data_IF_238595671116
#
_entry.id   IF_238595671116
#
_cell.length_a   1.000
_cell.length_b   1.000
_cell.length_c   1.000
_cell.angle_alpha   90.00
_cell.angle_beta   90.00
_cell.angle_gamma   90.00
#
_symmetry.space_group_name_H-M   'P 1'
#
loop_
_entity.id
_entity.type
_entity.pdbx_description
1 polymer ?
#
# COMPACT_ATOMS: atom_id res chain seq x y z
N UNK A 1 21.53 -11.89 24.31
CA UNK A 1 21.94 -12.32 23.19
C UNK A 1 20.59 -13.28 22.99
N UNK A 2 19.78 -12.74 22.14
CA UNK A 2 18.46 -13.24 22.01
C UNK A 2 18.59 -13.96 20.77
N UNK A 3 17.95 -15.45 20.75
CA UNK A 3 17.96 -16.55 19.88
C UNK A 3 17.00 -16.10 18.42
N UNK A 4 17.67 -15.87 17.56
CA UNK A 4 16.62 -15.32 16.99
C UNK A 4 16.26 -16.30 15.76
N UNK A 5 15.10 -16.17 16.11
CA UNK A 5 14.41 -17.64 15.64
C UNK A 5 14.78 -17.78 13.87
N UNK A 6 15.01 -18.39 13.57
CA UNK A 6 15.42 -18.09 12.05
C UNK A 6 14.32 -18.81 11.20
N UNK A 7 13.53 -19.60 11.57
CA UNK A 7 12.13 -19.97 10.95
C UNK A 7 10.39 -19.52 11.51
N UNK A 8 10.87 -18.18 11.48
CA UNK A 8 9.50 -17.48 11.43
C UNK A 8 8.45 -17.92 10.22
N UNK A 9 7.61 -18.47 10.41
CA UNK A 9 6.95 -18.58 9.43
C UNK A 9 5.79 -17.54 8.08
N UNK A 10 5.86 -16.04 8.96
CA UNK A 10 5.72 -14.70 8.42
C UNK A 10 6.50 -14.90 7.74
N UNK A 11 8.00 -14.65 7.60
CA UNK A 11 8.91 -14.15 6.40
C UNK A 11 8.96 -14.68 5.01
N UNK A 12 8.08 -15.80 4.70
CA UNK A 12 7.41 -16.09 3.47
C UNK A 12 6.42 -14.83 2.92
N UNK A 13 5.63 -14.42 4.31
CA UNK A 13 4.61 -13.33 3.62
C UNK A 13 4.86 -12.18 3.92
N UNK A 14 6.11 -12.00 4.52
CA UNK A 14 6.74 -10.50 4.23
C UNK A 14 7.44 -10.12 2.81
N UNK A 15 8.12 -11.40 2.30
CA UNK A 15 8.51 -11.09 1.09
C UNK A 15 7.49 -11.07 0.03
N UNK A 16 6.15 -11.85 0.59
CA UNK A 16 5.22 -11.40 -0.35
C UNK A 16 4.83 -10.01 -0.75
N UNK A 17 4.38 -9.35 0.36
CA UNK A 17 4.37 -8.21 0.86
C UNK A 17 5.24 -7.09 0.41
N UNK A 18 6.46 -7.12 0.52
CA UNK A 18 7.82 -6.47 -0.29
C UNK A 18 7.09 -6.88 -1.64
N UNK A 19 7.08 -7.56 -2.47
CA UNK A 19 6.77 -7.89 -3.29
C UNK A 19 5.78 -7.22 -3.96
N UNK A 20 4.70 -6.95 -3.30
CA UNK A 20 3.33 -6.63 -3.93
C UNK A 20 3.69 -5.07 -3.48
N UNK A 21 4.17 -4.55 -2.97
CA UNK A 21 4.56 -3.05 -2.41
C UNK A 21 5.28 -2.32 -3.86
N UNK A 22 6.62 -3.46 -4.54
CA UNK A 22 7.50 -3.21 -5.06
C UNK A 22 5.97 -2.86 -6.44
N UNK A 23 5.55 -3.69 -7.04
CA UNK A 23 5.15 -3.87 -7.76
C UNK A 23 3.83 -2.25 -7.78
N UNK A 24 3.03 -2.42 -6.94
CA UNK A 24 2.39 -0.61 -6.86
C UNK A 24 3.34 0.20 -6.81
N UNK A 25 4.24 0.13 -6.23
CA UNK A 25 5.19 1.20 -6.63
C UNK A 25 5.70 1.46 -8.19
N UNK A 26 6.01 0.26 -8.84
CA UNK A 26 6.27 0.40 -10.54
C UNK A 26 5.19 1.00 -11.00
N UNK A 27 4.01 0.32 -10.83
CA UNK A 27 2.92 0.31 -11.82
C UNK A 27 2.18 2.26 -11.38
N UNK A 28 2.75 3.05 -9.84
CA UNK A 28 2.27 4.29 -10.13
C UNK A 28 3.72 5.19 -11.25
N UNK A 29 5.43 4.29 -10.92
CA UNK A 29 5.91 4.80 -12.37
C UNK A 29 5.38 5.03 -13.06
N UNK A 30 5.50 3.55 -14.12
CA UNK A 30 5.04 3.74 -15.13
C UNK A 30 3.99 4.30 -15.50
N UNK A 31 2.77 5.09 -15.16
CA UNK A 31 1.68 5.86 -15.48
C UNK A 31 2.15 7.40 -15.34
N UNK A 32 3.49 7.81 -15.17
CA UNK A 32 3.72 9.00 -15.41
C UNK A 32 3.22 9.71 -14.23
N UNK A 33 3.07 9.36 -12.80
CA UNK A 33 2.86 9.95 -12.04
C UNK A 33 4.29 9.31 -11.43
N UNK A 34 5.34 10.84 -11.26
CA UNK A 34 6.63 10.31 -10.08
C UNK A 34 6.35 10.35 -9.45
N UNK A 35 5.34 8.88 -8.88
CA UNK A 35 5.43 8.90 -7.45
C UNK A 35 7.00 9.64 -6.90
N UNK A 36 7.14 10.85 -6.41
CA UNK A 36 8.19 11.29 -5.56
C UNK A 36 8.56 10.22 -4.06
N UNK A 37 9.69 9.93 -3.84
CA UNK A 37 9.88 9.08 -2.89
C UNK A 37 9.53 9.19 -2.31
N UNK A 38 8.29 10.32 -1.45
CA UNK A 38 7.81 10.56 -0.60
C UNK A 38 6.34 9.78 -0.81
N UNK A 39 5.67 9.71 -1.82
CA UNK A 39 4.31 8.75 -2.00
C UNK A 39 4.91 7.11 -1.70
N UNK A 40 5.93 6.86 -2.31
CA UNK A 40 6.61 5.66 -2.39
C UNK A 40 6.97 4.96 -0.33
N UNK A 41 7.68 6.11 -0.21
CA UNK A 41 7.65 5.93 1.54
C UNK A 41 6.52 6.10 2.38
N UNK A 42 5.62 6.44 2.01
CA UNK A 42 4.11 5.95 2.46
C UNK A 42 3.40 5.04 2.48
N UNK A 43 4.01 3.87 1.62
CA UNK A 43 3.64 2.66 1.43
C UNK A 43 4.31 1.61 2.28
N UNK A 44 3.69 1.36 3.51
CA UNK A 44 4.37 0.52 4.81
C UNK A 44 4.04 -0.85 4.83
N UNK A 45 4.77 -2.20 5.18
CA UNK A 45 4.89 -2.84 5.94
C UNK A 45 4.63 -2.99 7.35
N UNK A 46 3.95 -3.46 7.81
CA UNK A 46 3.67 -3.79 9.67
C UNK A 46 3.46 -5.37 9.54
N UNK A 47 4.23 -5.53 10.52
CA UNK A 47 4.18 -6.86 10.83
C UNK A 47 3.73 -6.74 12.49
N UNK A 48 2.71 -7.92 12.99
CA UNK A 48 2.86 -7.82 14.69
C UNK A 48 2.84 -9.77 14.70
N UNK A 49 2.96 -10.16 15.89
CA UNK A 49 2.70 -11.26 16.24
C UNK A 49 1.94 -11.70 15.40
N UNK A 50 0.81 -12.16 15.10
CA UNK A 50 -0.63 -12.20 14.64
C UNK A 50 -0.73 -12.26 13.20
N UNK A 51 0.32 -11.36 12.53
CA UNK A 51 0.34 -11.16 10.93
C UNK A 51 1.15 -10.04 10.36
N UNK A 52 1.29 -9.95 9.10
CA UNK A 52 1.72 -8.97 8.00
C UNK A 52 0.75 -8.55 7.45
N UNK A 53 1.03 -6.53 7.39
CA UNK A 53 -0.04 -6.29 6.99
C UNK A 53 0.32 -4.94 5.76
N UNK A 54 -0.25 -4.55 4.54
CA UNK A 54 0.37 -3.59 3.39
C UNK A 54 -0.45 -2.32 3.74
N UNK A 55 0.06 -1.76 4.11
CA UNK A 55 -0.66 0.01 4.40
C UNK A 55 -0.79 0.70 3.47
N UNK A 56 -1.76 1.15 2.37
CA UNK A 56 -1.76 2.23 1.76
C UNK A 56 -2.37 3.50 2.01
N UNK A 57 -1.89 4.34 2.30
CA UNK A 57 -2.91 5.86 2.47
C UNK A 57 -3.99 5.80 1.70
N UNK A 58 -4.95 6.18 1.71
CA UNK A 58 -6.60 6.61 1.48
C UNK A 58 -6.47 7.22 0.50
N UNK A 59 -5.46 8.35 0.31
CA UNK A 59 -5.44 9.34 -1.00
C UNK A 59 -5.01 8.13 -2.18
N UNK A 60 -4.22 7.12 -2.18
CA UNK A 60 -3.77 6.36 -2.94
C UNK A 60 -4.81 5.93 -3.73
N UNK A 61 -5.93 5.19 -3.57
CA UNK A 61 -7.10 4.75 -3.80
C UNK A 61 -7.95 5.86 -4.88
N UNK A 62 -7.49 7.29 -4.37
CA UNK A 62 -8.42 8.39 -5.42
C UNK A 62 -7.07 8.19 -6.85
N UNK A 63 -5.89 7.90 -7.00
CA UNK A 63 -5.25 7.83 -7.85
C UNK A 63 -5.77 6.69 -8.69
N UNK A 64 -6.53 5.53 -8.41
CA UNK A 64 -7.03 4.49 -9.37
C UNK A 64 -8.84 4.94 -9.92
N UNK A 65 -9.26 5.78 -8.89
CA UNK A 65 -10.64 5.39 -8.92
C UNK A 65 -11.23 7.23 -9.93
N UNK A 66 -9.66 8.16 -9.18
CA UNK A 66 -10.36 9.69 -9.58
C UNK A 66 -10.77 10.37 -8.72
N UNK A 67 -11.68 11.62 -8.52
CA UNK A 67 -12.06 12.48 -8.18
C UNK A 67 -13.00 13.27 -9.03
N UNK A 68 -14.33 12.96 -8.65
CA UNK A 68 -15.84 13.26 -9.27
C UNK A 68 -15.78 15.35 -8.85
N UNK A 69 -16.37 15.96 -9.89
CA UNK A 69 -16.75 17.36 -9.45
C UNK A 69 -17.17 17.49 -7.88
N UNK A 70 -16.58 18.46 -6.88
CA UNK A 70 -17.76 18.52 -5.39
C UNK A 70 -19.08 19.29 -5.98
N UNK A 71 -20.09 18.91 -5.14
CA UNK A 71 -21.41 19.70 -5.72
C UNK A 71 -21.30 20.67 -4.31
N UNK A 72 -22.40 21.55 -4.30
CA UNK A 72 -22.45 22.51 -3.21
C UNK A 72 -22.56 22.46 -2.04
N UNK A 73 -23.36 21.31 -1.69
CA UNK A 73 -23.42 20.85 -0.17
C UNK A 73 -22.45 19.68 0.41
N UNK A 74 -21.23 19.34 -0.42
CA UNK A 74 -20.15 18.58 0.29
C UNK A 74 -19.73 18.81 1.25
N UNK A 75 -19.36 18.14 2.71
CA UNK A 75 -19.07 17.99 3.54
C UNK A 75 -17.68 18.47 3.46
N UNK A 76 -17.12 19.11 4.49
CA UNK A 76 -15.47 19.53 4.30
C UNK A 76 -14.77 18.33 4.92
N UNK A 77 -14.09 18.02 4.50
CA UNK A 77 -13.15 16.82 5.13
C UNK A 77 -12.45 17.33 6.71
N UNK A 78 -11.74 16.55 7.12
CA UNK A 78 -11.01 17.28 7.88
C UNK A 78 -9.36 16.70 8.22
N UNK A 79 -8.32 17.80 7.58
CA UNK A 79 -8.38 19.01 8.01
C UNK A 79 -9.33 19.36 6.66
N UNK A 80 -9.68 20.50 6.07
CA UNK A 80 -10.08 21.43 5.11
C UNK A 80 -8.97 21.16 3.82
N UNK A 81 -9.84 20.65 2.50
CA UNK A 81 -9.07 20.51 1.29
C UNK A 81 -8.18 22.25 1.28
N UNK A 82 -8.47 22.86 1.74
CA UNK A 82 -8.44 24.32 1.43
C UNK A 82 -6.96 24.21 2.26
N UNK A 83 -6.69 24.02 3.73
CA UNK A 83 -5.47 23.92 4.45
C UNK A 83 -4.57 23.25 3.34
N UNK A 84 -4.73 21.90 3.42
CA UNK A 84 -3.82 20.94 3.12
C UNK A 84 -3.21 21.39 1.40
N UNK A 85 -4.01 22.40 0.57
CA UNK A 85 -3.02 22.95 -0.52
C UNK A 85 -2.81 24.15 -0.22
N UNK A 86 -3.10 24.59 1.56
CA UNK A 86 -2.31 26.04 1.40
C UNK A 86 -0.67 25.61 2.00
N UNK A 87 -0.88 24.15 2.71
CA UNK A 87 0.30 23.63 3.22
C UNK A 87 1.66 23.40 2.12
N UNK A 88 0.66 22.52 0.87
CA UNK A 88 1.25 22.24 -0.08
C UNK A 88 1.78 23.67 -0.70
N UNK A 89 1.22 24.61 -0.78
CA UNK A 89 1.27 25.76 -1.64
C UNK A 89 3.01 26.20 -0.92
N UNK A 90 2.74 26.52 0.31
CA UNK A 90 3.43 26.95 1.27
C UNK A 90 5.00 25.76 1.17
N UNK A 91 4.71 24.98 0.98
CA UNK A 91 6.53 23.63 0.64
C UNK A 91 6.67 23.80 -0.51
N UNK A 92 5.91 24.57 -1.30
CA UNK A 92 6.85 24.82 -2.99
C UNK A 92 7.02 26.14 -3.52
N UNK A 93 7.09 27.33 -2.40
CA UNK A 93 7.68 28.46 -2.52
C UNK A 93 5.94 29.15 -3.32
N UNK A 94 5.03 28.10 -3.38
CA UNK A 94 3.61 28.61 -4.25
C UNK A 94 2.93 29.75 -3.20
N UNK A 95 2.84 31.23 -3.81
CA UNK A 95 2.23 31.97 -3.09
C UNK A 95 0.09 31.57 -2.94
N UNK A 96 0.13 31.80 -1.27
CA UNK A 96 -1.30 30.98 -0.25
C UNK A 96 -2.28 31.72 -1.36
N UNK A 97 -2.67 32.55 -2.30
CA UNK A 97 -3.38 32.87 -3.22
C UNK A 97 -3.60 32.35 -4.25
N UNK A 98 -2.53 31.87 -4.71
CA UNK A 98 -3.09 30.44 -5.73
C UNK A 98 -3.73 29.39 -4.86
N UNK A 99 -3.49 29.01 -3.66
CA UNK A 99 -4.77 27.97 -3.35
C UNK A 99 -6.15 27.94 -3.45
N UNK A 100 -6.98 28.67 -3.70
CA UNK A 100 -8.04 28.81 -4.06
C UNK A 100 -8.58 28.81 -5.41
N UNK A 101 -7.76 29.38 -6.36
CA UNK A 101 -7.74 28.66 -7.43
C UNK A 101 -7.29 27.71 -7.50
N UNK A 102 -6.48 26.81 -7.21
CA UNK A 102 -6.33 25.09 -7.44
C UNK A 102 -7.32 24.47 -6.62
N UNK A 103 -8.11 24.70 -5.70
CA UNK A 103 -9.03 24.73 -5.01
C UNK A 103 -10.33 24.55 -5.30
N UNK A 104 -10.76 25.38 -6.16
CA UNK A 104 -11.43 25.86 -7.28
C UNK A 104 -11.64 24.71 -8.75
N UNK A 105 -10.57 24.91 -8.89
CA UNK A 105 -10.03 24.20 -10.01
C UNK A 105 -10.44 22.34 -9.89
N UNK A 106 -9.96 21.98 -8.96
CA UNK A 106 -10.05 20.59 -8.36
C UNK A 106 -11.79 20.07 -8.43
N UNK A 107 -12.23 21.43 -7.22
CA UNK A 107 -13.71 20.88 -7.13
C UNK A 107 -14.50 21.28 -8.24
N UNK A 108 -14.36 22.16 -9.43
CA UNK A 108 -14.91 22.01 -10.88
C UNK A 108 -14.52 20.53 -11.69
N UNK A 109 -13.32 20.28 -12.13
CA UNK A 109 -13.03 19.61 -12.83
C UNK A 109 -13.06 18.55 -12.18
N UNK A 110 -12.59 18.02 -11.04
CA UNK A 110 -12.42 16.77 -10.38
C UNK A 110 -10.58 16.57 -11.28
N UNK A 111 -10.44 14.85 -10.96
CA UNK A 111 -9.72 14.30 -11.67
C UNK A 111 -10.01 13.10 -11.99
N UNK A 112 -9.43 12.48 -12.97
CA UNK A 112 -9.73 11.10 -13.71
C UNK A 112 -8.64 10.47 -13.20
N UNK A 113 -9.07 9.04 -12.23
CA UNK A 113 -8.22 8.30 -12.10
C UNK A 113 -7.57 7.42 -13.43
N UNK A 114 -6.51 6.77 -12.70
CA UNK A 114 -5.79 5.98 -13.77
C UNK A 114 -6.23 4.31 -13.24
N UNK A 115 -7.09 3.48 -13.99
CA UNK A 115 -7.16 2.09 -13.51
C UNK A 115 -6.34 1.32 -14.02
N UNK A 116 -6.52 0.45 -12.48
CA UNK A 116 -4.88 -0.70 -12.71
C UNK A 116 -4.16 -0.36 -12.02
N UNK A 117 -3.86 0.81 -11.38
CA UNK A 117 -2.78 1.27 -10.69
C UNK A 117 -2.58 0.47 -9.66
N UNK A 118 -3.45 0.17 -9.10
CA UNK A 118 -3.75 -1.01 -7.69
C UNK A 118 -4.32 -2.00 -8.21
N UNK A 119 -5.28 -2.12 -8.64
CA UNK A 119 -6.15 -3.58 -9.11
C UNK A 119 -5.35 -4.65 -9.84
N UNK A 120 -4.33 -3.84 -10.91
CA UNK A 120 -3.64 -4.78 -11.51
C UNK A 120 -2.45 -5.82 -9.93
N UNK A 121 -1.69 -5.18 -9.83
CA UNK A 121 -0.81 -5.20 -8.66
C UNK A 121 -1.78 -6.12 -7.43
N UNK A 122 -2.52 -5.93 -6.99
CA UNK A 122 -3.17 -5.86 -5.79
C UNK A 122 -4.59 -6.99 -6.50
N UNK A 123 -5.13 -7.52 -7.58
CA UNK A 123 -5.97 -8.19 -7.75
C UNK A 123 -5.48 -9.63 -7.33
N UNK A 124 -6.68 -9.71 -7.23
CA UNK A 124 -6.83 -11.14 -6.58
C UNK A 124 -6.01 -12.68 -6.88
N UNK A 125 -6.07 -12.15 -8.58
CA UNK A 125 -4.96 -13.46 -9.17
C UNK A 125 -3.77 -13.28 -9.00
N UNK A 126 -3.08 -11.80 -9.03
CA UNK A 126 -1.96 -11.64 -9.07
C UNK A 126 -1.25 -12.57 -7.15
N UNK A 127 -2.44 -11.76 -6.31
CA UNK A 127 -2.37 -12.18 -4.88
C UNK A 127 -2.17 -14.03 -4.83
N UNK A 128 -3.20 -14.30 -5.24
CA UNK A 128 -3.33 -15.89 -5.11
C UNK A 128 -2.26 -16.70 -5.73
N UNK A 129 -1.67 -16.20 -6.98
CA UNK A 129 -0.12 -16.22 -7.99
C UNK A 129 0.97 -16.35 -6.86
N UNK A 130 1.04 -15.54 -6.20
CA UNK A 130 2.24 -15.22 -4.97
C UNK A 130 2.18 -15.91 -3.80
N UNK A 131 0.56 -16.16 -3.46
CA UNK A 131 0.75 -16.42 -1.70
C UNK A 131 0.81 -17.79 -1.88
N UNK A 132 0.08 -18.66 -3.03
CA UNK A 132 0.59 -20.34 -3.34
C UNK A 132 1.70 -20.53 -3.33
N UNK A 133 2.82 -20.09 -3.47
CA UNK A 133 4.34 -20.97 -3.16
C UNK A 133 4.49 -20.62 -1.46
N UNK A 134 4.15 -19.28 -0.84
CA UNK A 134 4.28 -19.71 0.66
C UNK A 134 3.63 -20.33 1.36
N UNK A 135 2.19 -20.45 0.84
CA UNK A 135 1.48 -21.50 2.13
C UNK A 135 1.85 -22.50 1.61
N UNK A 136 2.60 -23.01 0.79
CA UNK A 136 2.75 -24.92 0.48
C UNK A 136 4.01 -25.02 1.01
N UNK A 137 5.00 -23.57 1.53
CA UNK A 137 6.17 -23.76 2.17
C UNK A 137 5.83 -23.85 3.63
N UNK A 138 4.57 -23.50 4.39
CA UNK A 138 4.32 -23.32 5.31
C UNK A 138 3.52 -24.51 5.78
N UNK A 139 2.90 -25.18 4.69
CA UNK A 139 2.41 -26.07 5.14
C UNK A 139 3.50 -27.33 4.92
N UNK A 140 4.68 -26.85 4.19
CA UNK A 140 5.48 -28.36 4.07
C UNK A 140 6.71 -28.36 5.66
N UNK A 141 7.09 -27.11 6.14
CA UNK A 141 6.90 -26.76 7.52
C UNK A 141 6.58 -27.43 8.45
N UNK A 142 5.17 -26.80 8.45
CA UNK A 142 4.28 -27.61 9.46
C UNK A 142 4.27 -29.10 9.90
N UNK A 143 3.92 -29.75 8.54
CA UNK A 143 4.25 -31.44 8.40
C UNK A 143 5.39 -31.54 8.63
N UNK A 144 6.93 -31.20 8.49
CA UNK A 144 8.01 -31.58 8.90
C UNK A 144 8.08 -31.67 10.16
N UNK A 145 7.71 -30.20 10.94
CA UNK A 145 7.68 -30.04 12.26
C UNK A 145 6.63 -31.22 12.99
N UNK A 146 5.67 -31.59 12.75
CA UNK A 146 4.46 -32.87 12.92
C UNK A 146 5.07 -34.21 13.22
N UNK A 147 6.30 -34.64 11.68
CA UNK A 147 6.81 -35.73 11.53
C UNK A 147 7.76 -36.06 12.68
N UNK A 148 8.21 -35.38 12.56
CA UNK A 148 9.64 -34.66 13.92
C UNK A 148 9.65 -35.08 15.39
N UNK A 149 8.01 -34.75 15.51
CA UNK A 149 7.64 -34.84 16.65
C UNK A 149 7.08 -36.42 17.07
N UNK A 150 6.52 -37.35 16.03
CA UNK A 150 6.13 -38.40 16.07
C UNK A 150 7.47 -39.50 16.08
N UNK A 151 8.37 -39.01 15.71
CA UNK A 151 9.43 -40.19 15.84
C UNK A 151 10.59 -39.86 17.06
N UNK A 152 10.20 -40.21 18.16
CA UNK A 152 11.40 -40.11 19.15
C UNK A 152 12.75 -40.44 18.56
N UNK A 153 13.95 -39.94 19.48
CA UNK A 153 15.48 -40.40 18.87
C UNK A 153 15.55 -41.55 19.45
N UNK A 154 15.77 -42.69 18.71
CA UNK A 154 15.39 -44.15 19.26
C UNK A 154 16.03 -44.52 20.34
N UNK A 155 15.21 -45.73 21.06
CA UNK A 155 15.40 -46.43 21.64
C UNK A 155 16.61 -47.97 20.70
#
# INVERSE_FOLDING_TARGET
MSNDNLNSPFRGLEGLLESLKTDVIHSLQANGKYATGQTAQQITITSDGNGVQLNLPAHIQALETGRRPTGTNATPGNPPMIERIKQWCHANGIPDKAAWAIKKSIDKHGFKGTPGILSEPLGIENINLRLKPVAEEIAQTITQQIAGAIDPPGI
#
